data_IF_418158994607
#
_entry.id   IF_418158994607
#
_cell.length_a   1.000
_cell.length_b   1.000
_cell.length_c   1.000
_cell.angle_alpha   90.00
_cell.angle_beta   90.00
_cell.angle_gamma   90.00
#
_symmetry.space_group_name_H-M   'P 1'
#
loop_
_entity.id
_entity.type
_entity.pdbx_description
1 polymer ?
#
# COMPACT_ATOMS: atom_id res chain seq x y z
N UNK A 1 -21.40 -20.02 -26.04
CA UNK A 1 -20.70 -19.01 -26.08
C UNK A 1 -20.38 -17.94 -24.65
N UNK A 2 -18.80 -18.41 -24.16
CA UNK A 2 -18.51 -18.19 -22.72
C UNK A 2 -18.21 -16.37 -22.91
N UNK A 3 -18.81 -15.46 -22.55
CA UNK A 3 -18.89 -13.95 -22.59
C UNK A 3 -17.25 -13.88 -22.12
N UNK A 4 -16.76 -12.86 -23.17
CA UNK A 4 -14.95 -12.39 -22.98
C UNK A 4 -14.40 -12.17 -21.85
N UNK A 5 -13.50 -12.24 -21.16
CA UNK A 5 -13.32 -11.90 -19.74
C UNK A 5 -13.32 -10.18 -19.75
N UNK A 6 -14.14 -9.52 -18.95
CA UNK A 6 -13.80 -8.45 -18.48
C UNK A 6 -12.59 -7.65 -18.52
N UNK A 7 -12.33 -6.60 -18.95
CA UNK A 7 -11.15 -6.18 -20.09
C UNK A 7 -10.27 -5.52 -18.25
N UNK A 8 -9.43 -5.91 -18.14
CA UNK A 8 -8.31 -5.28 -17.10
C UNK A 8 -8.56 -3.62 -17.08
N UNK A 9 -8.71 -3.24 -15.91
CA UNK A 9 -8.61 -1.83 -16.11
C UNK A 9 -7.12 -1.16 -16.70
N UNK A 10 -6.96 0.15 -17.12
CA UNK A 10 -5.64 0.58 -17.48
C UNK A 10 -5.17 1.04 -16.20
N UNK A 11 -3.76 0.53 -15.77
CA UNK A 11 -3.39 1.28 -14.24
C UNK A 11 -2.91 2.54 -14.62
N UNK A 12 -2.63 3.32 -15.47
CA UNK A 12 -2.23 4.40 -16.03
C UNK A 12 -3.95 5.22 -15.70
N UNK A 13 -4.49 4.81 -16.33
CA UNK A 13 -5.92 5.16 -16.17
C UNK A 13 -6.42 5.64 -15.13
N UNK A 14 -6.17 4.43 -13.94
CA UNK A 14 -6.68 4.33 -12.73
C UNK A 14 -5.95 5.42 -11.95
N UNK A 15 -4.61 5.52 -11.94
CA UNK A 15 -3.99 6.17 -11.38
C UNK A 15 -4.24 7.93 -12.11
N UNK A 16 -4.58 7.91 -12.99
CA UNK A 16 -5.14 9.33 -13.39
C UNK A 16 -6.26 9.95 -12.96
N UNK A 17 -7.29 8.96 -12.79
CA UNK A 17 -8.14 9.07 -12.22
C UNK A 17 -8.00 9.58 -10.32
N UNK A 18 -7.72 8.34 -10.30
CA UNK A 18 -7.61 8.21 -8.63
C UNK A 18 -7.06 9.29 -7.80
N UNK A 19 -5.66 9.61 -8.45
CA UNK A 19 -4.59 10.49 -7.74
C UNK A 19 -4.54 11.70 -8.43
N UNK A 20 -4.18 12.05 -9.65
CA UNK A 20 -3.70 12.74 -10.28
C UNK A 20 -4.65 13.97 -10.77
N UNK A 21 -6.31 13.75 -11.07
CA UNK A 21 -7.40 14.45 -10.83
C UNK A 21 -7.87 15.09 -9.99
N UNK A 22 -7.75 14.10 -8.59
CA UNK A 22 -7.69 14.91 -7.19
C UNK A 22 -7.21 15.91 -6.91
N UNK A 23 -5.86 15.64 -6.80
CA UNK A 23 -4.44 16.04 -6.62
C UNK A 23 -4.35 17.56 -7.02
N UNK A 24 -4.59 17.64 -8.48
CA UNK A 24 -5.16 19.06 -9.66
C UNK A 24 -6.19 19.97 -9.05
N UNK A 25 -7.08 19.42 -8.78
CA UNK A 25 -8.79 19.79 -8.68
C UNK A 25 -8.59 20.42 -7.00
N UNK A 26 -7.34 19.99 -5.86
CA UNK A 26 -7.15 20.68 -4.52
C UNK A 26 -6.13 21.92 -5.25
N UNK A 27 -5.12 21.48 -5.66
CA UNK A 27 -4.07 22.46 -5.97
C UNK A 27 -5.02 23.71 -7.30
N UNK A 28 -5.37 23.77 -7.81
CA UNK A 28 -6.00 24.25 -9.10
C UNK A 28 -7.19 25.27 -8.68
N UNK A 29 -7.94 24.06 -7.91
CA UNK A 29 -9.48 24.84 -8.18
C UNK A 29 -10.14 25.38 -6.91
N UNK A 30 -9.38 24.97 -5.67
CA UNK A 30 -10.02 25.77 -4.67
C UNK A 30 -9.68 27.18 -3.83
N UNK A 31 -9.08 27.64 -5.07
CA UNK A 31 -9.38 29.12 -4.42
C UNK A 31 -10.96 29.98 -4.83
N UNK A 32 -11.26 30.55 -4.37
CA UNK A 32 -12.56 31.15 -3.70
C UNK A 32 -13.21 31.97 -4.87
N UNK A 33 -12.18 32.31 -5.58
CA UNK A 33 -12.76 33.26 -6.83
C UNK A 33 -13.20 31.72 -8.22
N UNK A 34 -12.86 30.53 -7.78
CA UNK A 34 -13.14 29.36 -8.47
C UNK A 34 -14.43 28.40 -8.02
N UNK A 35 -13.77 27.50 -7.20
CA UNK A 35 -15.06 26.55 -6.43
C UNK A 35 -15.29 27.01 -4.92
N UNK A 36 -13.93 27.48 -4.17
CA UNK A 36 -13.94 27.56 -3.37
C UNK A 36 -13.34 26.07 -2.69
N UNK A 37 -12.82 26.35 -1.04
CA UNK A 37 -12.02 24.94 -0.47
C UNK A 37 -13.06 23.61 -0.20
N UNK A 38 -14.32 24.31 0.60
CA UNK A 38 -15.47 23.06 0.17
C UNK A 38 -15.48 22.20 -0.64
N UNK A 39 -16.24 23.34 -1.87
CA UNK A 39 -16.61 22.50 -2.86
C UNK A 39 -15.42 21.42 -3.97
N UNK A 40 -14.30 22.55 -4.00
CA UNK A 40 -13.00 21.62 -4.09
C UNK A 40 -12.64 20.23 -3.84
N UNK A 41 -13.12 20.27 -2.32
CA UNK A 41 -12.78 19.00 -1.30
C UNK A 41 -13.19 17.79 -1.93
N UNK A 42 -14.98 18.05 -1.53
CA UNK A 42 -15.73 17.41 -2.13
C UNK A 42 -15.73 17.09 -3.07
N UNK A 43 -15.42 17.73 -4.75
CA UNK A 43 -15.00 17.00 -5.85
C UNK A 43 -13.92 16.20 -5.99
N UNK A 44 -12.77 16.40 -5.17
CA UNK A 44 -11.20 15.96 -5.18
C UNK A 44 -11.79 14.46 -5.08
N UNK A 45 -12.61 14.17 -3.69
CA UNK A 45 -12.76 13.56 -3.35
C UNK A 45 -14.23 12.36 -4.01
N UNK A 46 -14.86 12.40 -4.75
CA UNK A 46 -15.74 12.10 -5.74
C UNK A 46 -15.20 10.94 -6.60
N UNK A 47 -13.87 11.22 -6.89
CA UNK A 47 -13.22 10.57 -8.15
C UNK A 47 -12.83 9.45 -7.40
N UNK A 48 -11.93 9.43 -6.12
CA UNK A 48 -11.29 8.22 -5.66
C UNK A 48 -13.03 7.43 -5.07
N UNK A 49 -13.83 8.03 -4.48
CA UNK A 49 -15.02 7.27 -3.72
C UNK A 49 -15.86 6.64 -5.01
N UNK A 50 -16.12 7.56 -6.28
CA UNK A 50 -16.92 6.99 -7.24
C UNK A 50 -16.41 5.75 -8.00
N UNK A 51 -14.68 5.56 -8.29
CA UNK A 51 -14.33 5.15 -8.73
C UNK A 51 -14.23 3.68 -7.78
N UNK A 52 -13.56 3.47 -6.64
CA UNK A 52 -14.00 2.40 -5.41
C UNK A 52 -15.45 1.93 -5.44
N UNK A 53 -16.42 2.83 -5.70
CA UNK A 53 -17.81 2.00 -5.74
C UNK A 53 -18.33 1.38 -7.11
N UNK A 54 -18.05 2.15 -8.19
CA UNK A 54 -17.89 1.11 -9.09
C UNK A 54 -16.85 0.13 -9.63
N UNK A 55 -16.22 0.40 -8.61
CA UNK A 55 -15.10 -0.87 -8.80
C UNK A 55 -15.92 -2.32 -8.14
N UNK A 56 -16.35 -2.26 -7.16
CA UNK A 56 -17.16 -2.69 -5.83
C UNK A 56 -17.83 -3.32 -6.22
N UNK A 57 -19.24 -2.29 -6.79
CA UNK A 57 -20.09 -3.25 -7.75
C UNK A 57 -19.67 -3.75 -8.80
N UNK A 58 -19.01 -3.74 -9.94
CA UNK A 58 -18.50 -4.24 -11.14
C UNK A 58 -17.94 -5.57 -10.93
N UNK A 59 -17.29 -5.63 -9.56
CA UNK A 59 -16.60 -7.17 -9.36
C UNK A 59 -17.01 -8.14 -8.57
N UNK A 60 -18.46 -7.09 -7.90
CA UNK A 60 -19.08 -8.34 -7.19
C UNK A 60 -18.64 -8.67 -5.85
N UNK A 61 -17.15 -8.34 -5.44
CA UNK A 61 -16.93 -8.55 -4.63
C UNK A 61 -15.76 -7.50 -3.65
N UNK A 62 -16.56 -7.23 -2.47
CA UNK A 62 -15.85 -6.37 -1.50
C UNK A 62 -14.31 -6.82 -1.22
N UNK A 63 -13.34 -6.15 -2.17
CA UNK A 63 -12.04 -6.22 -1.67
C UNK A 63 -12.08 -5.35 -0.21
N UNK A 64 -10.80 -5.66 0.44
CA UNK A 64 -10.64 -5.28 2.03
C UNK A 64 -10.03 -4.08 1.50
N UNK A 65 -8.91 -4.39 0.15
CA UNK A 65 -8.16 -2.94 0.13
C UNK A 65 -8.90 -2.17 -0.26
N UNK A 66 -10.04 -2.09 -1.24
CA UNK A 66 -10.42 -1.13 -1.58
C UNK A 66 -11.90 -0.40 -0.36
N UNK A 67 -12.23 -1.26 0.55
CA UNK A 67 -12.90 -0.75 1.90
C UNK A 67 -12.02 0.28 2.25
N UNK A 68 -10.96 -0.29 2.58
CA UNK A 68 -9.75 0.55 3.75
C UNK A 68 -9.39 1.95 2.71
N UNK A 69 -9.73 1.83 1.31
CA UNK A 69 -9.72 3.01 0.20
C UNK A 69 -10.73 4.17 0.71
N UNK A 70 -11.75 3.69 1.17
CA UNK A 70 -12.73 4.55 0.54
C UNK A 70 -13.03 5.57 2.17
N UNK A 71 -12.62 3.86 3.28
CA UNK A 71 -12.35 4.48 4.95
C UNK A 71 -11.56 5.40 4.55
N UNK A 72 -10.17 5.71 3.97
CA UNK A 72 -8.99 6.82 4.07
C UNK A 72 -9.35 7.87 3.52
N UNK A 73 -10.01 7.67 2.13
CA UNK A 73 -11.03 8.91 1.57
C UNK A 73 -11.79 9.88 2.43
N UNK A 74 -13.41 8.95 3.05
CA UNK A 74 -13.89 9.99 3.75
C UNK A 74 -13.19 9.96 5.17
N UNK A 75 -12.33 9.77 6.02
CA UNK A 75 -11.34 9.95 7.14
C UNK A 75 -10.95 11.61 6.65
N UNK A 76 -9.74 11.64 5.37
CA UNK A 76 -9.24 13.01 5.27
C UNK A 76 -10.65 13.98 4.80
N UNK A 77 -11.50 13.77 3.80
CA UNK A 77 -12.92 14.67 3.43
C UNK A 77 -13.24 14.99 5.08
N UNK A 78 -13.41 14.26 6.14
CA UNK A 78 -13.66 14.34 7.05
C UNK A 78 -13.00 15.36 8.30
N UNK A 79 -11.58 14.98 8.21
CA UNK A 79 -10.33 16.17 8.74
C UNK A 79 -10.54 17.54 8.31
N UNK A 80 -10.71 17.88 6.67
CA UNK A 80 -11.00 18.78 5.68
C UNK A 80 -12.61 19.69 6.13
N UNK A 81 -13.42 18.95 5.97
CA UNK A 81 -14.61 19.65 6.04
C UNK A 81 -15.09 19.81 7.58
N UNK A 82 -14.79 19.58 8.45
CA UNK A 82 -15.12 19.55 9.84
C UNK A 82 -14.11 20.19 10.43
N UNK A 83 -13.24 21.06 9.75
CA UNK A 83 -12.31 21.74 10.39
C UNK A 83 -11.47 21.03 11.03
N UNK A 84 -10.67 19.98 11.41
CA UNK A 84 -10.10 19.34 12.38
C UNK A 84 -8.52 19.76 12.03
N UNK A 85 -7.60 19.36 13.56
CA UNK A 85 -6.70 19.66 13.15
C UNK A 85 -5.79 18.92 12.58
N UNK A 86 -4.78 19.68 11.26
CA UNK A 86 -4.30 19.21 10.64
C UNK A 86 -3.30 17.69 10.79
N UNK A 87 -2.63 17.95 12.32
CA UNK A 87 -2.24 16.77 13.19
C UNK A 87 -3.10 15.33 12.89
N UNK A 88 -4.21 15.80 12.66
CA UNK A 88 -5.34 13.99 12.33
C UNK A 88 -4.90 13.80 11.36
N UNK A 89 -4.67 13.90 10.15
CA UNK A 89 -4.14 13.66 8.58
C UNK A 89 -3.01 13.10 9.06
N UNK A 90 -1.91 13.54 9.87
CA UNK A 90 -0.76 12.53 9.69
C UNK A 90 -0.96 11.76 10.25
N UNK A 91 -1.32 11.63 11.67
CA UNK A 91 -2.24 10.32 12.27
C UNK A 91 -2.80 9.52 11.46
N UNK A 92 -3.75 9.66 10.82
CA UNK A 92 -4.64 8.88 9.93
C UNK A 92 -3.48 8.01 8.68
N UNK A 93 -2.81 8.83 8.06
CA UNK A 93 -1.84 8.40 6.85
C UNK A 93 -0.87 7.65 7.63
N UNK A 94 -0.04 7.63 9.07
CA UNK A 94 0.51 6.63 9.18
C UNK A 94 0.02 5.56 9.88
N UNK A 95 -1.45 5.78 10.22
CA UNK A 95 -1.84 4.50 10.64
C UNK A 95 -1.86 3.13 10.29
N UNK A 96 -2.51 3.49 9.27
CA UNK A 96 -2.38 2.00 7.93
C UNK A 96 -1.27 0.94 8.15
N UNK A 97 -0.17 2.32 7.80
CA UNK A 97 0.93 0.97 7.68
C UNK A 97 1.96 0.83 8.45
N UNK A 98 1.33 1.39 9.75
CA UNK A 98 1.94 0.81 10.87
C UNK A 98 1.28 -0.08 11.53
N UNK A 99 -0.25 0.03 11.74
CA UNK A 99 -0.59 -0.84 11.93
C UNK A 99 -0.53 -2.76 11.18
N UNK A 100 -0.22 -2.22 9.88
CA UNK A 100 0.27 -3.26 8.92
C UNK A 100 1.62 -3.71 9.53
N UNK A 101 2.73 -3.36 10.08
CA UNK A 101 3.70 -3.40 9.98
C UNK A 101 3.79 -4.44 11.38
N UNK A 102 2.65 -3.73 12.14
CA UNK A 102 2.71 -4.08 13.32
C UNK A 102 2.51 -5.46 13.35
N UNK A 103 1.37 -6.20 12.50
CA UNK A 103 0.93 -7.50 12.64
C UNK A 103 2.02 -8.24 11.66
N UNK A 104 2.57 -8.09 10.88
CA UNK A 104 3.88 -7.83 10.42
C UNK A 104 4.74 -8.66 11.46
N UNK A 105 5.05 -7.66 12.32
CA UNK A 105 6.30 -7.51 13.16
C UNK A 105 5.76 -8.50 14.04
N UNK A 106 4.86 -9.15 14.58
CA UNK A 106 3.48 -9.66 15.75
C UNK A 106 4.15 -11.21 15.12
N UNK A 107 3.67 -11.14 13.79
CA UNK A 107 4.01 -12.62 12.98
C UNK A 107 5.07 -12.92 13.22
N UNK A 108 6.28 -12.55 13.19
CA UNK A 108 7.09 -13.13 13.31
C UNK A 108 8.11 -14.21 14.59
N UNK A 109 7.05 -14.17 15.24
CA UNK A 109 6.96 -14.85 16.60
C UNK A 109 6.40 -16.06 16.44
N UNK A 110 5.36 -16.16 15.21
CA UNK A 110 4.07 -16.79 15.30
C UNK A 110 5.10 -18.48 14.54
N UNK A 111 4.05 -19.24 14.68
CA UNK A 111 4.83 -20.82 13.89
C UNK A 111 4.46 -20.37 12.06
N UNK A 112 3.63 -19.33 11.95
CA UNK A 112 3.69 -18.83 10.55
C UNK A 112 3.67 -17.37 10.50
N UNK A 113 5.03 -17.19 10.10
CA UNK A 113 5.12 -15.79 9.65
C UNK A 113 4.54 -15.53 8.16
N UNK A 114 4.17 -14.20 8.34
CA UNK A 114 2.99 -13.88 7.36
C UNK A 114 3.86 -14.12 5.84
N UNK A 115 5.19 -13.57 5.99
CA UNK A 115 6.10 -13.78 4.58
C UNK A 115 5.77 -14.97 3.73
N UNK A 116 6.18 -16.14 5.11
CA UNK A 116 5.59 -17.09 4.03
C UNK A 116 4.71 -17.21 3.48
N UNK A 117 3.21 -16.76 3.66
CA UNK A 117 1.69 -16.81 3.37
C UNK A 117 1.99 -15.70 2.16
N UNK A 118 3.07 -14.70 2.08
CA UNK A 118 3.00 -13.96 0.61
C UNK A 118 3.95 -14.31 -0.20
N UNK A 119 4.86 -14.65 0.13
CA UNK A 119 5.77 -15.23 -0.86
C UNK A 119 5.91 -16.17 -1.03
N UNK A 120 6.30 -17.38 -0.09
CA UNK A 120 5.96 -18.43 -0.14
C UNK A 120 4.98 -19.71 -0.39
N UNK A 121 3.87 -19.11 -0.70
CA UNK A 121 2.18 -20.20 -0.47
C UNK A 121 1.93 -20.80 -1.12
N UNK A 122 1.35 -22.16 -1.19
CA UNK A 122 1.47 -23.01 -1.92
C UNK A 122 0.71 -23.30 -3.01
N UNK A 123 0.07 -21.59 -3.94
CA UNK A 123 -0.14 -21.34 -4.98
C UNK A 123 0.36 -21.11 -5.99
N UNK A 124 1.62 -20.47 -5.53
CA UNK A 124 2.59 -20.59 -5.88
C UNK A 124 4.28 -20.98 -6.68
N UNK A 125 4.34 -21.28 -5.19
CA UNK A 125 4.94 -22.51 -5.08
C UNK A 125 5.14 -24.21 -4.65
N UNK A 126 5.87 -24.91 -5.51
CA UNK A 126 6.15 -26.47 -5.21
C UNK A 126 6.44 -26.59 -3.55
N UNK A 127 5.87 -26.43 -2.52
CA UNK A 127 6.25 -26.40 -1.18
C UNK A 127 6.81 -27.71 -0.61
N UNK A 128 6.21 -29.01 -1.25
CA UNK A 128 6.46 -30.11 -1.08
C UNK A 128 8.06 -30.18 -1.24
N UNK A 129 8.59 -29.67 -2.85
CA UNK A 129 9.39 -30.00 -3.57
C UNK A 129 10.50 -29.30 -2.68
N UNK A 130 10.40 -27.93 -2.19
CA UNK A 130 11.36 -27.29 -1.42
C UNK A 130 11.09 -27.66 -0.49
N UNK A 131 10.31 -28.10 0.40
CA UNK A 131 10.86 -28.87 1.74
C UNK A 131 11.17 -30.43 1.70
N UNK A 132 11.40 -30.97 0.98
CA UNK A 132 12.27 -32.17 0.40
C UNK A 132 13.74 -31.50 0.27
N UNK A 133 13.87 -30.81 -0.72
CA UNK A 133 15.34 -29.83 -0.98
C UNK A 133 15.76 -29.14 0.02
N UNK A 134 14.67 -29.12 0.96
CA UNK A 134 15.85 -28.40 2.49
C UNK A 134 16.08 -29.86 3.74
N UNK A 135 15.25 -30.51 3.13
CA UNK A 135 15.70 -31.65 4.09
C UNK A 135 17.10 -32.51 3.36
N UNK A 136 16.68 -33.05 2.78
CA UNK A 136 18.01 -33.68 2.12
C UNK A 136 19.56 -32.70 2.58
N UNK A 137 19.73 -31.69 2.07
CA UNK A 137 20.29 -30.67 2.70
C UNK A 137 21.04 -30.32 4.29
N UNK A 138 19.36 -30.70 4.79
CA UNK A 138 19.78 -30.25 6.47
C UNK A 138 19.71 -28.80 6.51
N UNK A 139 19.08 -27.83 5.70
CA UNK A 139 19.08 -26.91 5.90
C UNK A 139 17.80 -25.79 6.19
N UNK A 140 16.77 -27.02 6.87
CA UNK A 140 15.40 -26.05 7.15
C UNK A 140 15.49 -24.89 7.91
N UNK A 141 16.28 -25.07 9.62
CA UNK A 141 16.29 -24.00 10.27
C UNK A 141 16.94 -22.77 9.81
N UNK A 142 17.74 -23.23 8.69
CA UNK A 142 18.78 -21.74 8.47
C UNK A 142 17.52 -21.58 7.33
N UNK A 143 16.33 -22.00 6.48
CA UNK A 143 15.35 -21.69 5.98
C UNK A 143 14.32 -20.70 6.79
N UNK A 144 14.06 -21.20 7.83
CA UNK A 144 13.27 -20.54 8.86
C UNK A 144 13.63 -19.01 9.57
N UNK A 145 15.15 -19.41 9.94
CA UNK A 145 15.36 -18.09 10.16
C UNK A 145 15.64 -17.01 8.85
N UNK A 146 15.46 -17.57 7.96
CA UNK A 146 15.74 -16.51 6.67
C UNK A 146 14.53 -15.94 6.38
N UNK A 147 13.38 -16.79 6.69
CA UNK A 147 11.87 -16.18 6.41
C UNK A 147 11.73 -15.33 7.87
N UNK A 148 11.93 -15.81 9.18
CA UNK A 148 11.67 -14.46 10.39
C UNK A 148 12.12 -13.67 10.03
N UNK A 149 13.82 -13.34 9.22
CA UNK A 149 14.51 -11.67 9.18
C UNK A 149 13.96 -11.68 7.93
N UNK A 150 13.07 -12.08 7.23
CA UNK A 150 12.81 -11.53 6.31
C UNK A 150 10.92 -10.57 5.97
N UNK A 151 10.78 -11.42 7.27
CA UNK A 151 9.20 -11.07 8.26
C UNK A 151 9.72 -9.75 8.70
N UNK A 152 10.68 -9.69 9.71
CA UNK A 152 11.43 -8.66 10.17
C UNK A 152 11.82 -7.34 9.31
N UNK A 153 12.48 -7.77 8.28
CA UNK A 153 12.78 -6.81 7.09
C UNK A 153 11.49 -6.23 6.77
N UNK A 154 10.30 -6.74 6.50
CA UNK A 154 9.44 -6.53 5.55
C UNK A 154 8.22 -5.69 6.71
N UNK A 155 8.51 -5.93 8.00
CA UNK A 155 7.53 -4.87 8.68
C UNK A 155 8.24 -3.66 9.06
N UNK A 156 9.66 -3.73 8.88
CA UNK A 156 10.83 -1.91 8.93
C UNK A 156 10.07 -1.60 7.61
N UNK A 157 10.14 -2.25 6.21
CA UNK A 157 9.37 -1.51 4.99
C UNK A 157 8.28 -0.86 5.29
N UNK A 158 7.11 -1.52 5.94
CA UNK A 158 5.57 -0.79 6.66
C UNK A 158 6.07 0.40 7.56
N UNK A 159 6.97 0.15 8.40
CA UNK A 159 7.31 0.97 9.86
C UNK A 159 8.05 2.49 8.89
N UNK A 160 8.78 2.08 7.79
CA UNK A 160 9.34 3.33 6.93
C UNK A 160 8.42 4.03 6.49
N UNK A 161 7.11 3.26 6.18
CA UNK A 161 6.24 3.71 4.91
C UNK A 161 5.31 4.58 6.36
N UNK A 162 5.08 4.27 7.46
CA UNK A 162 4.38 4.79 8.33
C UNK A 162 4.71 6.15 9.17
N UNK A 163 6.20 6.45 9.32
CA UNK A 163 7.18 6.98 9.48
C UNK A 163 7.15 8.16 8.39
N UNK A 164 7.31 7.39 7.48
CA UNK A 164 7.29 8.67 5.83
C UNK A 164 6.67 9.12 5.95
N UNK A 165 5.14 8.76 5.91
CA UNK A 165 3.47 9.28 5.70
C UNK A 165 3.25 10.39 6.84
N UNK A 166 3.45 10.34 7.97
CA UNK A 166 3.95 10.74 9.42
C UNK A 166 4.54 12.43 8.81
N UNK A 167 5.79 11.95 8.24
CA UNK A 167 6.73 13.14 8.75
C UNK A 167 6.22 14.17 7.25
N UNK A 168 5.80 13.57 6.24
CA UNK A 168 5.63 14.10 5.24
C UNK A 168 3.90 14.73 5.26
N UNK A 169 3.26 14.02 6.01
CA UNK A 169 2.28 14.75 6.23
C UNK A 169 2.34 16.01 7.17
N UNK A 170 2.88 16.35 8.21
CA UNK A 170 3.76 16.86 9.29
C UNK A 170 3.90 18.24 8.15
N UNK A 171 5.24 17.98 7.44
CA UNK A 171 5.72 18.78 6.79
C UNK A 171 5.51 19.27 5.60
N UNK A 172 4.27 19.22 5.04
CA UNK A 172 3.97 19.46 3.88
C UNK A 172 2.64 20.34 3.79
N UNK A 173 1.33 19.69 4.89
CA UNK A 173 0.36 20.33 5.27
C UNK A 173 0.12 20.80 6.79
N UNK A 174 0.44 22.29 6.76
CA UNK A 174 0.70 22.85 7.91
C UNK A 174 -0.62 24.17 8.44
N UNK A 175 -1.42 23.99 7.05
CA UNK A 175 -2.37 24.99 7.40
C UNK A 175 -4.20 24.26 7.95
N UNK A 176 -4.56 25.67 8.29
CA UNK A 176 -5.97 24.95 8.70
C UNK A 176 -6.72 24.47 7.78
N UNK A 177 -7.18 23.12 8.70
CA UNK A 177 -8.28 22.71 7.67
C UNK A 177 -9.29 23.21 6.97
N UNK A 178 -10.03 23.07 5.84
CA UNK A 178 -10.84 23.52 5.77
C UNK A 178 -10.62 25.03 5.10
N UNK A 179 -9.40 25.53 5.16
CA UNK A 179 -8.78 26.42 3.92
C UNK A 179 -8.58 25.96 2.57
N UNK A 180 -8.37 27.17 1.52
CA UNK A 180 -7.94 26.80 0.04
C UNK A 180 -6.50 26.60 0.35
N UNK A 181 -5.29 26.80 1.46
CA UNK A 181 -4.17 26.71 1.35
C UNK A 181 -3.65 25.08 2.08
N UNK A 182 -4.87 24.48 2.71
CA UNK A 182 -4.77 23.10 3.48
C UNK A 182 -5.27 22.41 2.51
N UNK A 183 -5.79 22.51 1.35
CA UNK A 183 -6.30 21.59 -0.17
C UNK A 183 -5.38 21.73 -1.00
N UNK A 184 -4.81 23.20 -1.06
CA UNK A 184 -3.37 22.86 -2.20
C UNK A 184 -2.41 22.05 -1.59
N UNK A 185 -2.16 22.30 -0.38
CA UNK A 185 -1.06 21.41 0.66
C UNK A 185 -1.62 20.14 0.96
N UNK A 186 -2.38 19.44 0.37
CA UNK A 186 -3.00 18.19 0.17
C UNK A 186 -2.71 17.20 -0.46
N UNK A 187 -3.18 18.45 -2.04
CA UNK A 187 -3.22 17.87 -2.76
C UNK A 187 -1.04 18.00 -3.85
N UNK A 188 -0.50 18.34 -2.98
CA UNK A 188 0.59 18.80 -3.14
C UNK A 188 1.31 17.33 -2.43
N UNK A 189 0.94 17.49 -0.95
CA UNK A 189 1.44 16.05 0.01
C UNK A 189 1.24 14.66 -0.62
N UNK A 190 -0.18 14.72 -1.40
CA UNK A 190 -0.61 13.23 -2.58
C UNK A 190 0.51 13.26 -3.87
N UNK A 191 0.61 14.34 -4.19
CA UNK A 191 2.16 13.73 -5.17
C UNK A 191 3.41 13.69 -4.70
N UNK A 192 3.75 14.30 -3.45
CA UNK A 192 5.43 13.94 -2.96
C UNK A 192 5.27 12.51 -2.30
N UNK A 193 3.66 11.55 -2.02
CA UNK A 193 3.68 10.55 -1.19
C UNK A 193 4.65 9.91 -2.38
N UNK A 194 4.64 9.97 -3.59
CA UNK A 194 4.97 9.26 -4.61
C UNK A 194 6.74 8.83 -4.32
N UNK A 195 7.25 10.01 -4.92
CA UNK A 195 9.00 9.96 -4.50
C UNK A 195 9.32 9.68 -3.13
N UNK A 196 8.86 10.41 -2.14
CA UNK A 196 9.16 10.05 -0.52
C UNK A 196 9.09 9.06 -0.22
N UNK A 197 7.66 8.19 -0.26
CA UNK A 197 6.79 6.93 0.49
C UNK A 197 6.84 5.93 -0.87
N UNK A 198 6.55 6.00 -1.76
CA UNK A 198 6.13 4.90 -3.02
C UNK A 198 7.30 4.25 -3.62
N UNK A 199 8.11 4.84 -4.01
CA UNK A 199 9.33 4.67 -4.79
C UNK A 199 10.48 4.28 -3.90
N UNK A 200 10.63 4.49 -2.48
CA UNK A 200 12.12 3.92 -1.79
C UNK A 200 11.14 2.53 -0.90
N UNK A 201 9.58 2.64 -0.67
CA UNK A 201 8.80 1.65 -0.66
C UNK A 201 8.74 0.06 -1.24
N UNK A 202 8.98 0.51 -2.55
CA UNK A 202 9.04 -0.43 -3.58
C UNK A 202 10.12 -1.11 -3.87
N UNK A 203 11.65 -0.21 -3.94
CA UNK A 203 12.83 -0.26 -3.88
C UNK A 203 13.71 -1.40 -2.65
N UNK A 204 13.22 -1.21 -1.48
CA UNK A 204 12.76 -1.77 -0.10
C UNK A 204 12.21 -3.55 -0.36
N UNK A 205 11.15 -3.11 -0.88
CA UNK A 205 10.41 -4.38 -0.66
C UNK A 205 11.01 -5.58 -2.28
N UNK A 206 11.17 -4.71 -3.07
CA UNK A 206 12.14 -5.37 -4.21
C UNK A 206 13.43 -6.04 -3.46
N UNK A 207 14.13 -5.15 -2.92
CA UNK A 207 15.62 -5.57 -2.41
C UNK A 207 15.30 -7.02 -1.41
N UNK A 208 14.01 -6.92 -0.82
CA UNK A 208 13.62 -8.05 0.41
C UNK A 208 13.30 -9.48 -0.44
N UNK A 209 12.87 -9.23 -1.31
CA UNK A 209 12.26 -10.20 -2.52
C UNK A 209 13.21 -10.67 -3.16
N UNK A 210 14.35 -10.32 -3.45
CA UNK A 210 15.46 -10.24 -4.35
C UNK A 210 16.25 -11.14 -3.43
N UNK A 211 16.68 -10.88 -2.18
CA UNK A 211 17.24 -11.59 -0.83
C UNK A 211 16.57 -12.53 -0.62
N UNK A 212 15.30 -12.44 -0.20
CA UNK A 212 14.45 -14.04 -0.43
C UNK A 212 14.38 -15.40 -1.13
N UNK A 213 14.64 -14.53 -2.76
CA UNK A 213 14.65 -15.81 -4.08
C UNK A 213 15.93 -15.92 -3.86
N UNK A 214 17.01 -15.12 -3.59
CA UNK A 214 18.64 -15.97 -3.89
C UNK A 214 19.19 -16.47 -2.44
N UNK A 215 18.40 -16.59 -1.18
CA UNK A 215 18.41 -17.28 -0.34
C UNK A 215 17.65 -18.79 -0.28
N UNK A 216 16.57 -18.88 -0.98
CA UNK A 216 15.98 -19.45 -1.20
C UNK A 216 16.98 -20.79 -2.12
N UNK A 217 17.42 -19.94 -2.97
CA UNK A 217 18.50 -21.17 -4.02
C UNK A 217 19.75 -21.79 -3.50
N UNK A 218 20.13 -20.85 -2.55
CA UNK A 218 20.93 -21.36 -1.79
C UNK A 218 21.21 -22.64 -1.14
N UNK A 219 19.45 -22.35 -0.15
CA UNK A 219 19.30 -23.33 0.83
C UNK A 219 18.98 -24.54 0.01
N UNK A 220 18.14 -24.48 -0.89
CA UNK A 220 17.38 -25.38 -1.61
C UNK A 220 18.64 -26.46 -2.78
N UNK A 221 19.08 -25.51 -3.08
CA UNK A 221 19.99 -25.79 -4.35
C UNK A 221 19.06 -25.58 -5.74
N UNK A 222 17.86 -25.25 -5.32
CA UNK A 222 16.43 -25.28 -6.97
C UNK A 222 16.32 -24.01 -7.35
N UNK A 223 16.40 -23.81 -8.61
CA UNK A 223 16.33 -22.92 -9.31
C UNK A 223 14.72 -22.05 -9.18
N UNK A 224 14.85 -20.78 -8.94
CA UNK A 224 13.27 -20.02 -8.80
C UNK A 224 12.39 -20.72 -9.67
N UNK A 225 12.63 -21.31 -10.92
CA UNK A 225 11.58 -21.49 -12.01
C UNK A 225 11.03 -23.39 -11.15
N UNK A 226 11.96 -23.95 -10.88
CA UNK A 226 12.07 -25.02 -10.23
C UNK A 226 11.13 -25.43 -8.76
N UNK A 227 11.03 -23.75 -8.13
CA UNK A 227 10.49 -23.79 -7.43
C UNK A 227 8.95 -23.29 -7.16
N UNK A 228 8.62 -23.33 -8.85
CA UNK A 228 7.05 -22.70 -8.91
C UNK A 228 6.45 -24.00 -9.29
N UNK A 229 4.92 -24.01 -8.87
CA UNK A 229 4.09 -24.75 -9.38
C UNK A 229 3.87 -24.53 -11.06
N UNK A 230 4.27 -25.82 -11.61
CA UNK A 230 3.37 -25.79 -12.85
C UNK A 230 2.17 -26.29 -13.17
#
# INVERSE_FOLDING_TARGET
MSAPPPAKPNPLLEIGITILVPALILMQLSAEARLGPTRALLLALAFPLGWGLWDGWKRHKLNWLAVLGVVSTLLTGGIGLLALDAQWLAVKEAAVPGLIGVVILVSAWTRNPLIRLLVFNATLFDTDRVHQALAERGTEAAFETRLRTGTLLLAATFFFSSIANYVLARWVVVSPAGTEAFNEELGRMTLLSYPVIAIPSTVMMMALLLWLARGAKTLTGLDLGDMLRS
#
